data_IF_738795117753
#
_entry.id   IF_738795117753
#
_cell.length_a   1.000
_cell.length_b   1.000
_cell.length_c   1.000
_cell.angle_alpha   90.00
_cell.angle_beta   90.00
_cell.angle_gamma   90.00
#
_symmetry.space_group_name_H-M   'P 1'
#
loop_
_entity.id
_entity.type
_entity.pdbx_description
1 polymer ?
#
# COMPACT_ATOMS: atom_id res chain seq x y z
N UNK A 1 -51.10 -19.27 48.79
CA UNK A 1 -50.99 -18.71 47.10
C UNK A 1 -49.30 -19.15 47.26
N UNK A 2 -49.32 -20.56 46.83
CA UNK A 2 -47.97 -20.50 45.80
C UNK A 2 -48.17 -20.06 44.62
N UNK A 3 -47.01 -19.14 44.61
CA UNK A 3 -46.65 -18.43 43.51
C UNK A 3 -45.38 -19.33 43.00
N UNK A 4 -45.94 -20.20 42.01
CA UNK A 4 -44.91 -21.28 41.19
C UNK A 4 -43.91 -20.25 40.04
N UNK A 5 -42.67 -20.38 40.92
CA UNK A 5 -41.46 -20.04 40.33
C UNK A 5 -41.44 -21.00 39.14
N UNK A 6 -41.48 -20.48 37.93
CA UNK A 6 -41.79 -21.14 36.92
C UNK A 6 -39.66 -21.04 36.40
N UNK A 7 -39.12 -22.02 36.84
CA UNK A 7 -37.92 -22.16 36.39
C UNK A 7 -37.89 -22.33 34.79
N UNK A 8 -37.88 -21.36 33.94
CA UNK A 8 -37.79 -21.65 32.55
C UNK A 8 -36.08 -22.65 32.70
N UNK A 9 -36.78 -23.63 31.98
CA UNK A 9 -35.54 -24.08 31.70
C UNK A 9 -34.61 -23.83 30.04
N UNK A 10 -34.30 -23.06 30.53
CA UNK A 10 -33.26 -22.30 29.22
C UNK A 10 -32.04 -23.16 28.83
N UNK A 11 -32.02 -24.12 27.49
CA UNK A 11 -31.17 -24.75 27.08
C UNK A 11 -30.65 -23.44 26.33
N UNK A 12 -29.52 -23.38 27.03
CA UNK A 12 -28.17 -22.29 26.94
C UNK A 12 -27.30 -23.27 25.14
N UNK A 13 -27.73 -24.36 25.57
CA UNK A 13 -26.72 -25.36 24.07
C UNK A 13 -27.43 -25.10 23.10
N UNK A 14 -28.79 -25.40 23.58
CA UNK A 14 -29.47 -25.54 21.58
C UNK A 14 -29.48 -23.93 21.30
N UNK A 15 -29.60 -22.73 22.20
CA UNK A 15 -29.87 -21.61 21.61
C UNK A 15 -28.09 -21.29 21.13
N UNK A 16 -26.67 -21.72 21.91
CA UNK A 16 -25.61 -21.90 21.10
C UNK A 16 -25.61 -22.07 19.50
N UNK A 17 -26.17 -23.66 19.71
CA UNK A 17 -26.09 -23.83 18.00
C UNK A 17 -26.87 -23.42 17.23
N UNK A 18 -28.18 -22.50 17.81
CA UNK A 18 -29.08 -21.81 16.78
C UNK A 18 -28.70 -20.14 16.46
N UNK A 19 -27.61 -19.87 16.77
CA UNK A 19 -27.22 -18.28 17.17
C UNK A 19 -25.41 -18.25 16.34
N UNK A 20 -25.51 -19.17 15.24
CA UNK A 20 -24.61 -19.32 14.43
C UNK A 20 -24.27 -17.87 13.26
N UNK A 21 -22.94 -17.84 13.35
CA UNK A 21 -22.68 -16.17 12.18
C UNK A 21 -21.58 -17.00 11.12
N UNK A 22 -21.93 -16.05 9.97
CA UNK A 22 -20.83 -15.79 8.76
C UNK A 22 -18.93 -16.10 9.34
N UNK A 23 -18.96 -15.55 10.42
CA UNK A 23 -17.89 -15.25 11.16
C UNK A 23 -17.28 -15.89 12.09
N UNK A 24 -17.79 -17.41 11.90
CA UNK A 24 -16.91 -18.57 12.84
C UNK A 24 -18.22 -19.81 12.35
N UNK A 25 -17.52 -21.27 12.72
CA UNK A 25 -17.94 -21.99 12.30
C UNK A 25 -18.26 -23.16 14.03
N UNK A 26 -19.04 -23.13 14.12
CA UNK A 26 -19.81 -23.82 15.48
C UNK A 26 -19.42 -25.81 15.35
N UNK A 27 -18.85 -25.97 15.74
CA UNK A 27 -18.41 -27.54 16.16
C UNK A 27 -18.68 -28.20 17.70
N UNK A 28 -20.05 -29.17 17.53
CA UNK A 28 -20.09 -29.96 18.69
C UNK A 28 -19.41 -30.87 19.02
N UNK A 29 -18.32 -30.70 20.07
CA UNK A 29 -17.48 -32.38 19.78
C UNK A 29 -17.66 -33.37 21.10
N UNK A 30 -18.94 -32.48 22.04
CA UNK A 30 -19.61 -33.73 22.51
C UNK A 30 -20.39 -33.34 22.91
N UNK A 31 -21.67 -33.85 23.91
CA UNK A 31 -22.42 -33.49 25.06
C UNK A 31 -22.49 -32.49 25.58
N UNK A 32 -21.13 -31.96 26.17
CA UNK A 32 -20.51 -31.29 27.15
C UNK A 32 -19.63 -29.95 26.37
N UNK A 33 -19.06 -30.33 25.49
CA UNK A 33 -18.31 -29.26 24.50
C UNK A 33 -18.71 -28.99 23.04
N UNK A 34 -18.80 -27.51 22.84
CA UNK A 34 -18.73 -26.82 21.89
C UNK A 34 -17.47 -26.21 21.74
N UNK A 35 -17.18 -25.97 20.27
CA UNK A 35 -16.69 -24.98 19.77
C UNK A 35 -16.55 -24.32 19.02
N UNK A 36 -16.09 -22.69 19.11
CA UNK A 36 -16.12 -21.82 17.83
C UNK A 36 -14.80 -21.54 17.02
N UNK A 37 -14.52 -22.13 16.10
CA UNK A 37 -13.76 -21.68 15.46
C UNK A 37 -13.70 -20.83 14.40
N UNK A 38 -12.19 -20.07 14.22
CA UNK A 38 -11.78 -19.27 13.97
C UNK A 38 -10.57 -19.44 12.87
N UNK A 39 -10.20 -18.99 11.71
CA UNK A 39 -8.72 -19.10 11.02
C UNK A 39 -7.79 -18.30 12.21
N UNK A 40 -8.03 -17.40 13.11
CA UNK A 40 -7.68 -16.97 14.21
C UNK A 40 -7.23 -17.32 15.42
N UNK A 41 -8.33 -17.95 15.36
CA UNK A 41 -8.43 -18.71 17.32
C UNK A 41 -9.85 -19.44 17.42
N UNK A 42 -9.78 -20.44 18.37
CA UNK A 42 -10.69 -21.65 18.34
C UNK A 42 -11.04 -21.05 19.86
N UNK A 43 -12.38 -20.72 20.71
CA UNK A 43 -13.25 -20.73 21.36
C UNK A 43 -13.96 -21.98 22.03
N UNK A 44 -13.41 -22.36 22.99
CA UNK A 44 -13.88 -23.48 23.62
C UNK A 44 -15.20 -23.26 24.83
N UNK A 45 -16.19 -23.86 24.81
CA UNK A 45 -17.33 -23.77 25.46
C UNK A 45 -17.77 -25.19 26.56
N UNK A 46 -17.44 -25.34 27.50
CA UNK A 46 -17.80 -26.84 28.28
C UNK A 46 -18.85 -26.66 29.63
N UNK A 47 -19.50 -27.64 29.57
CA UNK A 47 -20.94 -27.33 30.32
C UNK A 47 -20.40 -28.70 31.40
N UNK A 48 -20.33 -28.20 32.60
CA UNK A 48 -19.51 -29.28 33.72
C UNK A 48 -20.85 -29.28 34.55
N UNK A 49 -21.48 -30.45 35.13
CA UNK A 49 -22.67 -30.44 36.29
C UNK A 49 -22.30 -31.08 36.90
N UNK A 50 -22.25 -30.14 38.09
CA UNK A 50 -21.61 -30.36 39.69
C UNK A 50 -23.26 -30.32 40.54
N UNK A 51 -23.38 -31.45 41.27
CA UNK A 51 -24.27 -31.95 41.94
C UNK A 51 -25.95 -31.32 41.23
N UNK A 52 -26.60 -30.06 41.51
CA UNK A 52 -27.70 -29.68 41.17
C UNK A 52 -27.56 -28.54 40.81
N UNK A 53 -25.99 -28.00 40.14
CA UNK A 53 -25.93 -26.55 39.41
C UNK A 53 -25.42 -26.85 38.36
N UNK A 54 -25.38 -26.63 36.85
CA UNK A 54 -24.68 -26.48 35.84
C UNK A 54 -23.23 -25.01 35.39
N UNK A 55 -22.60 -26.02 35.64
CA UNK A 55 -21.11 -24.76 35.11
C UNK A 55 -20.58 -24.53 33.97
N UNK A 56 -20.81 -23.54 32.91
CA UNK A 56 -20.47 -23.26 32.08
C UNK A 56 -18.74 -23.05 32.27
N UNK A 57 -17.66 -23.10 31.46
CA UNK A 57 -16.56 -22.56 31.43
C UNK A 57 -16.35 -22.26 29.30
N UNK A 58 -15.87 -21.16 29.75
CA UNK A 58 -15.68 -20.34 27.99
C UNK A 58 -13.73 -20.16 28.45
N UNK A 59 -13.08 -20.63 27.06
CA UNK A 59 -11.60 -20.78 26.96
C UNK A 59 -11.59 -20.32 25.72
N UNK A 60 -10.96 -19.60 25.78
CA UNK A 60 -10.18 -18.59 24.01
C UNK A 60 -8.61 -18.97 23.95
N UNK A 61 -8.48 -19.85 22.98
CA UNK A 61 -7.02 -20.39 22.71
C UNK A 61 -6.88 -19.70 21.11
N UNK A 62 -5.82 -18.44 21.50
CA UNK A 62 -5.47 -18.03 19.97
C UNK A 62 -4.46 -19.06 19.25
N UNK A 63 -4.98 -18.89 17.90
CA UNK A 63 -3.88 -19.83 16.82
C UNK A 63 -2.44 -19.28 17.03
N UNK A 64 -2.50 -17.88 16.64
CA UNK A 64 -1.03 -17.17 16.52
C UNK A 64 0.08 -17.64 17.33
N UNK A 65 -0.46 -17.93 19.12
CA UNK A 65 0.86 -18.01 20.05
C UNK A 65 0.05 -19.26 20.85
N UNK A 66 -0.89 -19.80 20.60
CA UNK A 66 -1.26 -20.81 21.17
C UNK A 66 -1.62 -20.39 23.13
N UNK A 67 -1.62 -19.14 23.05
CA UNK A 67 -1.79 -18.23 24.21
C UNK A 67 -3.36 -18.50 24.69
N UNK A 68 -3.76 -18.47 25.95
CA UNK A 68 -5.32 -18.41 26.56
C UNK A 68 -5.67 -16.90 26.78
N UNK A 69 -6.13 -16.34 25.75
CA UNK A 69 -7.21 -14.94 25.64
C UNK A 69 -8.34 -14.69 26.09
N UNK A 70 -9.20 -15.35 26.80
CA UNK A 70 -9.90 -15.14 27.57
C UNK A 70 -10.38 -16.76 28.30
N UNK A 71 -10.47 -16.62 29.44
CA UNK A 71 -11.01 -17.78 30.57
C UNK A 71 -12.23 -17.20 31.29
N UNK A 72 -13.29 -18.01 31.15
CA UNK A 72 -14.39 -17.32 32.54
C UNK A 72 -15.07 -18.30 32.86
N UNK A 73 -15.61 -18.81 34.19
CA UNK A 73 -16.84 -19.72 34.39
C UNK A 73 -18.00 -19.35 35.04
N UNK A 74 -18.99 -19.45 34.51
CA UNK A 74 -19.65 -19.15 35.70
C UNK A 74 -21.14 -20.35 36.02
N UNK A 75 -22.40 -19.94 36.52
CA UNK A 75 -23.45 -20.92 37.01
C UNK A 75 -24.43 -20.60 36.03
N UNK A 76 -25.09 -21.67 35.24
CA UNK A 76 -26.00 -21.39 34.44
C UNK A 76 -27.85 -21.30 35.21
N UNK A 77 -27.54 -19.83 35.66
CA UNK A 77 -28.99 -19.52 36.48
C UNK A 77 -29.64 -18.18 35.68
N UNK A 78 -29.12 -17.48 35.39
CA UNK A 78 -30.07 -16.59 34.66
C UNK A 78 -29.37 -16.39 33.10
N UNK A 79 -30.51 -16.38 31.73
CA UNK A 79 -30.76 -16.55 30.68
C UNK A 79 -29.98 -14.95 30.03
N UNK A 80 -30.58 -13.81 30.38
CA UNK A 80 -29.99 -12.81 29.74
C UNK A 80 -28.26 -12.65 30.20
N UNK A 81 -28.07 -12.97 31.60
CA UNK A 81 -26.84 -12.76 31.46
C UNK A 81 -25.50 -13.57 30.85
N UNK A 82 -26.55 -15.30 31.19
CA UNK A 82 -25.38 -15.94 30.20
C UNK A 82 -25.16 -16.06 28.47
N UNK A 83 -26.02 -15.16 27.76
CA UNK A 83 -26.27 -14.77 26.45
C UNK A 83 -24.95 -13.52 26.67
N UNK A 84 -25.42 -12.06 27.38
CA UNK A 84 -24.47 -11.26 27.74
C UNK A 84 -22.81 -11.85 27.78
N UNK A 85 -22.33 -12.66 28.54
CA UNK A 85 -21.13 -13.68 29.02
C UNK A 85 -21.05 -14.51 27.35
N UNK A 86 -22.32 -15.04 26.62
CA UNK A 86 -21.59 -15.51 25.15
C UNK A 86 -21.17 -14.39 24.29
N UNK A 87 -21.80 -13.07 24.63
CA UNK A 87 -21.46 -12.01 23.61
C UNK A 87 -20.13 -11.39 23.38
N UNK A 88 -19.67 -11.16 24.52
CA UNK A 88 -18.53 -10.89 25.11
C UNK A 88 -17.53 -11.78 25.02
N UNK A 89 -17.15 -13.32 24.98
CA UNK A 89 -16.67 -14.00 24.53
C UNK A 89 -16.66 -13.92 23.12
N UNK A 90 -17.67 -14.01 22.44
CA UNK A 90 -17.80 -14.54 20.76
C UNK A 90 -16.94 -12.71 19.91
N UNK A 91 -17.16 -11.39 20.56
CA UNK A 91 -16.71 -10.37 20.50
C UNK A 91 -14.79 -10.36 20.80
N UNK A 92 -14.61 -11.13 21.72
CA UNK A 92 -13.55 -11.44 21.95
C UNK A 92 -12.50 -12.57 21.00
N UNK A 93 -13.48 -13.27 20.54
CA UNK A 93 -12.80 -14.55 19.86
C UNK A 93 -12.57 -13.51 18.26
N UNK A 94 -13.70 -12.61 18.09
CA UNK A 94 -13.56 -11.87 16.91
C UNK A 94 -12.54 -10.72 17.02
N UNK A 95 -12.50 -10.63 17.78
CA UNK A 95 -11.16 -9.45 18.18
C UNK A 95 -9.76 -10.04 17.70
N UNK A 96 -9.91 -11.09 17.65
CA UNK A 96 -8.04 -12.01 17.26
C UNK A 96 -7.93 -11.70 15.91
N UNK A 97 -9.05 -11.69 14.76
CA UNK A 97 -8.63 -10.98 13.43
C UNK A 97 -7.90 -10.15 13.36
N UNK A 98 -7.97 -9.03 14.39
CA UNK A 98 -6.92 -7.47 13.78
C UNK A 98 -6.03 -7.68 15.03
N UNK A 99 -5.69 -8.45 15.75
CA UNK A 99 -3.87 -9.38 16.07
C UNK A 99 -3.10 -9.32 15.31
N UNK A 100 -2.94 -8.25 14.79
CA UNK A 100 -1.38 -8.11 13.64
C UNK A 100 -0.47 -7.42 14.57
N UNK A 101 0.64 -8.02 15.16
CA UNK A 101 1.80 -7.36 15.08
C UNK A 101 2.40 -5.89 14.28
N UNK A 102 2.54 -4.70 15.04
CA UNK A 102 2.53 -4.00 14.69
C UNK A 102 4.19 -3.32 14.38
N UNK A 103 5.08 -3.57 13.47
CA UNK A 103 6.28 -3.71 13.08
C UNK A 103 6.89 -2.61 12.94
N UNK A 104 7.71 -1.92 13.76
CA UNK A 104 8.22 -0.70 14.34
C UNK A 104 9.61 -0.36 14.41
N UNK A 105 10.17 0.30 13.04
CA UNK A 105 11.52 0.57 12.93
C UNK A 105 12.03 2.00 13.38
N UNK A 106 12.98 1.60 14.77
CA UNK A 106 13.70 2.72 15.04
C UNK A 106 15.29 2.75 14.40
N UNK A 107 15.15 4.66 14.03
CA UNK A 107 16.50 4.61 13.53
C UNK A 107 17.10 5.86 14.45
N UNK A 108 18.51 5.90 14.57
CA UNK A 108 19.28 7.09 14.88
C UNK A 108 21.22 6.94 13.90
N UNK A 109 21.32 7.87 14.72
CA UNK A 109 22.73 8.55 13.98
C UNK A 109 23.32 7.01 13.45
N UNK A 110 23.76 6.14 14.83
CA UNK A 110 24.54 5.10 14.63
C UNK A 110 24.48 3.75 15.16
N UNK A 111 22.49 3.49 15.06
CA UNK A 111 22.05 2.23 15.22
C UNK A 111 21.94 1.87 17.11
N UNK A 112 23.59 1.99 17.57
CA UNK A 112 24.02 1.02 18.47
C UNK A 112 22.77 1.88 19.73
N UNK A 113 22.42 3.37 20.16
CA UNK A 113 21.87 3.30 21.31
C UNK A 113 20.19 2.91 20.95
N UNK A 114 20.09 2.95 19.63
CA UNK A 114 18.09 2.60 19.42
C UNK A 114 18.13 1.06 19.25
N UNK A 115 19.30 0.35 19.10
CA UNK A 115 18.85 -1.51 18.90
C UNK A 115 18.83 -1.77 20.74
N UNK A 116 19.67 -0.88 21.76
CA UNK A 116 19.06 -0.87 23.35
C UNK A 116 18.00 -0.52 23.53
N UNK A 117 17.38 0.46 22.95
CA UNK A 117 16.12 1.13 23.37
C UNK A 117 15.19 0.24 22.58
N UNK A 118 15.13 -0.42 21.31
CA UNK A 118 14.37 -1.13 20.81
C UNK A 118 14.41 -2.57 21.66
N UNK A 119 15.30 -3.50 22.21
CA UNK A 119 15.32 -4.22 23.14
C UNK A 119 14.59 -4.19 24.25
N UNK A 120 14.55 -2.77 25.12
CA UNK A 120 13.81 -2.41 26.22
C UNK A 120 12.21 -2.71 25.72
N UNK A 121 11.68 -2.02 24.61
CA UNK A 121 10.83 -1.75 24.15
C UNK A 121 10.37 -3.27 24.27
N UNK A 122 10.94 -4.26 22.99
CA UNK A 122 10.76 -5.31 22.96
C UNK A 122 10.31 -5.88 24.59
N UNK A 123 11.05 -5.99 25.42
CA UNK A 123 10.61 -6.75 26.76
C UNK A 123 9.71 -6.25 27.35
N UNK A 124 9.47 -5.07 27.13
CA UNK A 124 8.37 -4.11 27.88
C UNK A 124 7.00 -4.95 27.62
N UNK A 125 7.08 -4.95 25.86
CA UNK A 125 5.91 -5.23 25.61
C UNK A 125 5.53 -6.56 25.32
N UNK A 126 6.36 -7.55 25.62
CA UNK A 126 6.38 -8.83 25.66
C UNK A 126 5.85 -9.47 27.09
N UNK A 127 6.62 -8.54 28.23
CA UNK A 127 5.67 -8.79 29.58
C UNK A 127 4.26 -8.03 29.30
N UNK A 128 3.87 -7.29 28.90
CA UNK A 128 2.23 -6.51 28.72
C UNK A 128 1.60 -7.43 27.75
N UNK A 129 2.42 -8.40 27.10
CA UNK A 129 1.58 -8.82 26.29
C UNK A 129 1.08 -8.17 25.13
N UNK A 130 1.87 -6.95 24.84
CA UNK A 130 1.36 -6.25 23.74
C UNK A 130 2.02 -7.10 22.02
N UNK A 131 1.66 -6.46 21.18
CA UNK A 131 1.70 -6.94 19.48
C UNK A 131 2.17 -6.02 18.84
N UNK A 132 4.12 -5.77 19.57
CA UNK A 132 4.59 -4.79 18.72
C UNK A 132 5.76 -5.50 18.79
N UNK A 133 6.66 -4.93 17.57
CA UNK A 133 7.74 -5.84 17.50
C UNK A 133 8.94 -4.75 17.09
N UNK A 134 10.13 -4.49 17.97
CA UNK A 134 10.82 -3.16 17.48
C UNK A 134 12.07 -3.49 17.05
N UNK A 135 12.83 -3.12 15.63
CA UNK A 135 14.20 -3.33 15.44
C UNK A 135 14.78 -2.08 15.60
N UNK A 136 16.40 -1.84 14.57
CA UNK A 136 16.77 -0.69 14.96
C UNK A 136 17.64 -0.91 14.13
N UNK A 137 18.04 0.25 13.10
CA UNK A 137 18.61 0.47 12.03
C UNK A 137 19.30 1.81 11.92
N UNK A 138 20.52 1.82 11.43
CA UNK A 138 21.24 3.89 11.18
C UNK A 138 19.98 4.35 9.88
N UNK A 139 20.37 5.74 10.31
CA UNK A 139 19.61 6.69 9.31
C UNK A 139 19.37 6.07 8.43
N UNK A 140 21.05 5.70 7.77
CA UNK A 140 21.70 5.61 6.42
C UNK A 140 20.58 4.70 5.43
N UNK A 141 20.35 3.40 6.15
CA UNK A 141 19.25 2.25 6.19
C UNK A 141 18.29 2.55 6.49
N UNK A 142 17.18 3.34 6.55
CA UNK A 142 15.93 3.51 6.45
C UNK A 142 15.33 3.32 5.41
N UNK A 143 15.81 3.85 4.02
CA UNK A 143 15.15 3.47 2.84
C UNK A 143 15.13 1.94 2.17
N UNK A 144 16.20 1.46 2.66
CA UNK A 144 16.48 -0.28 2.34
C UNK A 144 15.67 -1.48 3.33
N UNK A 145 15.05 -0.54 4.66
CA UNK A 145 14.13 -1.65 5.61
C UNK A 145 13.22 -1.27 5.19
N UNK A 146 12.31 -0.25 5.45
CA UNK A 146 11.38 0.65 6.08
C UNK A 146 10.16 -0.31 5.04
N UNK A 147 10.23 -0.72 4.25
CA UNK A 147 9.33 -1.63 3.36
C UNK A 147 8.59 -2.98 4.27
N UNK A 148 9.56 -3.03 4.85
CA UNK A 148 9.48 -4.48 6.38
C UNK A 148 8.88 -4.64 7.55
N UNK A 149 8.26 -2.65 7.68
CA UNK A 149 7.42 -2.19 9.22
C UNK A 149 6.74 -1.28 8.64
N UNK A 150 5.74 -1.25 9.38
CA UNK A 150 4.18 -0.27 9.89
C UNK A 150 4.88 1.35 10.04
N UNK A 151 5.55 1.36 10.92
CA UNK A 151 5.89 2.26 11.68
C UNK A 151 7.37 2.87 11.40
N UNK A 152 7.80 4.30 11.09
CA UNK A 152 9.07 4.80 11.55
C UNK A 152 9.12 5.35 12.67
N UNK A 153 9.91 5.53 13.55
CA UNK A 153 10.22 6.04 15.08
C UNK A 153 11.66 6.05 14.90
N UNK A 154 11.99 8.28 15.16
CA UNK A 154 13.37 8.28 14.77
C UNK A 154 13.79 9.09 16.07
N UNK A 155 14.88 8.64 16.36
CA UNK A 155 15.40 9.04 17.24
C UNK A 155 15.84 11.07 17.37
N UNK A 156 15.39 11.62 18.61
CA UNK A 156 15.64 13.42 18.64
C UNK A 156 16.64 13.95 18.04
N UNK A 157 17.68 13.18 17.98
CA UNK A 157 18.88 13.94 17.41
C UNK A 157 18.97 13.60 16.26
N UNK A 158 18.19 12.83 15.10
CA UNK A 158 17.87 13.24 13.91
C UNK A 158 16.64 14.19 13.32
N UNK A 159 15.89 14.55 14.38
CA UNK A 159 14.70 15.36 14.61
C UNK A 159 14.22 16.44 13.39
N UNK A 160 15.49 16.74 12.77
CA UNK A 160 15.93 17.49 11.59
C UNK A 160 15.33 16.79 10.59
N UNK A 161 15.88 16.14 10.05
CA UNK A 161 14.93 14.52 8.87
C UNK A 161 13.43 14.40 9.15
N UNK A 162 12.73 14.88 10.26
CA UNK A 162 11.19 14.09 10.32
C UNK A 162 10.36 14.57 9.22
N UNK A 163 10.25 16.20 9.05
CA UNK A 163 9.63 16.42 7.70
C UNK A 163 10.32 15.76 6.45
N UNK A 164 11.58 15.98 6.06
CA UNK A 164 11.79 14.90 4.85
C UNK A 164 11.28 13.56 4.75
N UNK A 165 11.60 12.92 5.84
CA UNK A 165 10.63 11.37 5.73
C UNK A 165 10.02 11.06 6.20
N UNK A 166 8.51 12.12 6.08
CA UNK A 166 7.09 12.12 6.10
C UNK A 166 6.55 12.70 4.54
N UNK A 167 7.71 13.60 3.96
CA UNK A 167 7.56 13.65 2.48
C UNK A 167 8.01 12.00 1.66
N UNK A 168 9.18 11.23 2.33
CA UNK A 168 9.36 10.90 1.50
C UNK A 168 8.38 9.46 1.75
N UNK A 169 8.10 9.19 2.76
CA UNK A 169 7.43 8.11 3.30
C UNK A 169 5.81 8.03 3.16
N UNK A 170 5.28 8.63 2.26
CA UNK A 170 3.69 9.29 2.35
C UNK A 170 2.92 8.28 2.82
N UNK A 171 3.21 6.79 2.40
CA UNK A 171 2.31 5.83 2.67
C UNK A 171 2.29 5.03 4.59
N UNK A 172 3.71 5.52 4.71
CA UNK A 172 3.96 5.38 5.87
C UNK A 172 4.05 5.90 7.41
N UNK A 173 3.41 5.83 9.03
CA UNK A 173 3.34 6.38 9.88
C UNK A 173 5.10 6.81 10.57
N UNK A 174 5.11 8.00 9.98
CA UNK A 174 6.67 8.58 10.62
C UNK A 174 6.24 9.89 11.47
N UNK A 175 6.94 9.23 12.78
CA UNK A 175 7.17 9.83 14.06
C UNK A 175 8.76 9.90 14.61
N UNK A 176 8.96 11.39 15.74
CA UNK A 176 9.86 10.86 16.30
C UNK A 176 9.68 11.13 17.35
N UNK A 177 10.25 10.46 18.18
CA UNK A 177 10.07 9.93 19.69
C UNK A 177 10.54 11.36 20.45
N UNK A 178 9.76 11.25 21.62
CA UNK A 178 9.63 12.60 22.17
C UNK A 178 10.90 12.66 22.78
N UNK A 179 11.48 13.99 23.35
CA UNK A 179 13.19 13.94 23.57
C UNK A 179 13.09 13.39 25.21
N UNK A 180 12.27 13.99 25.69
CA UNK A 180 12.10 13.59 27.53
C UNK A 180 12.27 12.08 27.70
N UNK A 181 11.42 11.41 26.90
CA UNK A 181 11.30 9.83 26.41
C UNK A 181 12.21 9.06 26.56
N UNK A 182 12.94 9.50 25.13
CA UNK A 182 14.45 8.96 25.00
C UNK A 182 15.54 8.81 25.38
N UNK A 183 15.66 9.96 26.36
CA UNK A 183 16.15 10.28 27.66
C UNK A 183 16.71 9.76 28.62
N UNK A 184 15.21 9.11 29.05
CA UNK A 184 15.11 8.56 30.32
C UNK A 184 14.98 7.28 29.85
N UNK A 185 15.03 6.99 28.52
CA UNK A 185 14.50 5.01 28.16
C UNK A 185 13.44 4.85 28.97
N UNK A 186 12.83 5.57 28.86
CA UNK A 186 11.20 5.16 29.33
C UNK A 186 10.51 4.62 28.16
N UNK A 187 11.06 3.33 28.37
CA UNK A 187 10.08 2.51 27.04
C UNK A 187 8.28 2.25 27.27
N UNK A 188 8.17 2.50 28.68
CA UNK A 188 6.64 2.43 29.30
C UNK A 188 6.19 3.30 28.37
N UNK A 189 6.41 4.93 28.45
CA UNK A 189 5.93 6.07 28.11
C UNK A 189 5.80 5.91 26.30
N UNK A 190 7.35 5.42 25.87
CA UNK A 190 7.40 5.18 24.36
C UNK A 190 6.40 4.62 23.96
N UNK A 191 6.20 3.05 24.81
CA UNK A 191 4.80 2.33 23.92
C UNK A 191 3.36 3.36 23.82
N UNK A 192 3.23 3.46 25.00
CA UNK A 192 2.25 4.35 24.88
C UNK A 192 1.67 5.49 23.84
N UNK A 193 3.11 6.17 23.48
CA UNK A 193 2.93 7.46 22.79
C UNK A 193 3.00 6.87 21.03
N UNK A 194 3.56 5.91 20.89
CA UNK A 194 3.64 5.09 19.71
C UNK A 194 2.26 4.70 19.26
N UNK A 195 1.55 3.64 20.20
CA UNK A 195 0.06 3.10 20.13
C UNK A 195 -0.79 4.12 20.30
N UNK A 196 -0.46 5.23 20.80
CA UNK A 196 -1.55 6.28 20.46
C UNK A 196 -1.86 6.97 19.21
N UNK A 197 -0.65 7.07 18.64
CA UNK A 197 -0.55 7.75 17.12
C UNK A 197 -0.71 6.71 15.72
N UNK A 198 -0.42 5.30 16.16
CA UNK A 198 -0.98 4.70 15.21
C UNK A 198 -2.56 4.50 15.25
N UNK A 199 -2.94 4.39 16.64
CA UNK A 199 -4.86 4.42 16.40
C UNK A 199 -5.54 5.56 15.98
N UNK A 200 -4.18 6.88 16.44
CA UNK A 200 -4.78 8.29 15.15
C UNK A 200 -4.32 7.76 13.89
N UNK A 201 -3.33 7.08 13.40
CA UNK A 201 -2.93 7.43 12.02
C UNK A 201 -3.90 6.85 11.29
N UNK A 202 -4.88 5.35 11.60
CA UNK A 202 -5.38 4.02 11.15
C UNK A 202 -7.41 4.96 11.29
N UNK A 203 -7.12 5.54 12.05
CA UNK A 203 -8.66 6.22 12.29
C UNK A 203 -8.61 7.11 10.99
N UNK A 204 -7.81 8.50 11.15
CA UNK A 204 -7.80 9.23 9.81
C UNK A 204 -7.74 8.37 8.55
N UNK A 205 -6.92 7.69 8.29
CA UNK A 205 -6.84 6.81 7.25
C UNK A 205 -8.00 6.40 6.55
N UNK A 206 -8.94 5.70 7.75
CA UNK A 206 -10.15 5.07 7.17
C UNK A 206 -11.11 5.82 6.42
N UNK A 207 -11.17 7.71 7.21
CA UNK A 207 -11.86 8.75 7.46
C UNK A 207 -11.64 9.45 5.56
N UNK A 208 -10.35 8.99 5.24
CA UNK A 208 -9.79 9.48 4.63
C UNK A 208 -10.04 8.36 2.83
N UNK A 209 -10.33 7.25 3.03
CA UNK A 209 -10.81 6.64 1.61
C UNK A 209 -11.77 6.53 1.17
N UNK A 210 -12.96 7.59 1.97
CA UNK A 210 -14.36 7.41 1.57
C UNK A 210 -14.63 9.01 0.70
N UNK A 211 -13.56 9.34 0.39
CA UNK A 211 -13.64 10.44 -0.23
C UNK A 211 -13.07 10.30 -1.71
N UNK A 212 -14.61 9.97 -2.58
CA UNK A 212 -14.37 9.75 -4.17
C UNK A 212 -13.59 10.73 -5.26
N UNK A 213 -12.31 10.00 -5.36
CA UNK A 213 -11.18 10.48 -6.14
C UNK A 213 -12.03 11.47 -7.28
N UNK A 214 -12.02 12.48 -7.61
CA UNK A 214 -12.36 13.30 -8.74
C UNK A 214 -11.16 13.11 -10.06
N UNK A 215 -12.16 12.21 -11.11
CA UNK A 215 -11.06 12.53 -12.48
C UNK A 215 -10.95 13.51 -13.12
N UNK A 216 -10.13 13.52 -13.76
CA UNK A 216 -9.60 14.87 -14.76
C UNK A 216 -9.78 14.24 -15.88
N UNK A 217 -11.45 13.93 -16.46
CA UNK A 217 -11.66 13.63 -17.54
C UNK A 217 -12.01 14.46 -19.00
N UNK A 218 -11.76 14.27 -20.28
CA UNK A 218 -12.63 14.69 -21.47
C UNK A 218 -13.66 13.73 -21.65
N UNK A 219 -14.70 14.30 -22.14
CA UNK A 219 -16.03 13.52 -22.19
C UNK A 219 -15.60 12.69 -22.85
N UNK A 220 -16.11 11.09 -22.35
CA UNK A 220 -16.04 10.01 -23.81
C UNK A 220 -17.36 9.04 -23.07
N UNK A 221 -17.90 8.50 -24.24
CA UNK A 221 -18.62 7.71 -23.87
C UNK A 221 -18.63 5.93 -23.56
N UNK A 222 -17.67 5.77 -23.85
CA UNK A 222 -17.10 4.23 -23.55
C UNK A 222 -16.62 4.00 -22.05
N UNK A 223 -17.05 3.07 -21.78
CA UNK A 223 -16.80 2.15 -20.21
C UNK A 223 -15.25 1.81 -20.48
N UNK A 224 -13.81 2.45 -19.46
CA UNK A 224 -12.72 1.57 -19.77
C UNK A 224 -12.25 1.36 -18.16
N UNK A 225 -11.78 -0.11 -18.42
CA UNK A 225 -11.32 -0.12 -17.73
C UNK A 225 -9.50 -0.24 -18.21
N UNK A 226 -9.37 0.76 -16.82
CA UNK A 226 -7.75 1.03 -16.31
C UNK A 226 -7.12 0.56 -15.67
N UNK A 227 -6.18 -0.70 -15.86
CA UNK A 227 -4.94 -0.95 -14.99
C UNK A 227 -3.83 -1.08 -14.77
N UNK A 228 -2.81 -0.95 -14.11
CA UNK A 228 -1.69 0.35 -14.39
C UNK A 228 -0.93 -0.46 -12.97
N UNK A 229 0.30 -1.05 -13.52
CA UNK A 229 1.04 -1.29 -12.68
C UNK A 229 2.83 -0.87 -11.89
N UNK A 230 2.22 -0.61 -10.88
CA UNK A 230 3.75 0.00 -9.90
C UNK A 230 4.68 -1.03 -9.39
N UNK A 231 5.49 -1.12 -9.83
CA UNK A 231 7.00 -2.08 -8.57
C UNK A 231 7.96 -1.15 -8.24
N UNK A 232 7.65 -1.23 -6.98
CA UNK A 232 9.03 -1.06 -6.11
C UNK A 232 10.19 -2.83 -5.93
N UNK A 233 11.04 -2.23 -5.24
CA UNK A 233 11.54 -3.55 -4.76
C UNK A 233 11.25 -4.73 -4.08
N UNK A 234 10.27 -4.41 -3.61
CA UNK A 234 9.68 -5.01 -2.00
C UNK A 234 8.23 -5.88 -2.40
N UNK A 235 7.52 -5.10 -3.57
CA UNK A 235 6.04 -5.19 -3.71
C UNK A 235 6.03 -5.07 -4.79
N UNK A 236 4.92 -5.35 -5.72
CA UNK A 236 4.17 -4.99 -6.48
C UNK A 236 2.97 -4.43 -6.81
N UNK A 237 2.18 -3.32 -6.51
CA UNK A 237 1.16 -2.28 -6.93
C UNK A 237 0.32 -2.68 -7.72
N UNK A 238 -0.80 -3.42 -7.69
CA UNK A 238 -1.58 -2.78 -9.43
C UNK A 238 -2.93 -2.30 -8.92
N UNK A 239 -3.51 -0.94 -9.19
CA UNK A 239 -4.43 -0.40 -9.55
C UNK A 239 -5.11 -0.19 -10.15
N UNK A 240 -6.42 -0.85 -10.24
CA UNK A 240 -7.25 -0.69 -11.27
C UNK A 240 -8.57 0.47 -10.85
N UNK A 241 -9.18 0.82 -12.44
CA UNK A 241 -10.01 1.89 -12.10
C UNK A 241 -10.71 1.52 -13.69
N UNK A 242 -12.45 1.45 -13.07
CA UNK A 242 -13.49 1.78 -14.41
C UNK A 242 -13.90 2.67 -14.22
N UNK A 243 -13.96 3.73 -15.26
CA UNK A 243 -14.87 4.46 -15.74
C UNK A 243 -15.94 4.42 -16.68
N UNK A 244 -16.83 4.53 -15.99
CA UNK A 244 -18.23 5.09 -17.00
C UNK A 244 -18.48 6.25 -17.59
N UNK A 245 -18.03 7.48 -18.69
CA UNK A 245 -18.61 8.29 -18.99
C UNK A 245 -17.81 9.22 -17.92
N UNK A 246 -16.73 9.06 -17.58
CA UNK A 246 -15.40 9.84 -16.49
C UNK A 246 -16.01 9.51 -15.18
N UNK A 247 -17.02 8.81 -15.15
CA UNK A 247 -16.96 8.19 -13.43
C UNK A 247 -16.77 7.44 -12.79
N UNK A 248 -15.96 7.43 -11.99
CA UNK A 248 -15.21 6.01 -11.22
C UNK A 248 -16.40 5.37 -10.83
N UNK A 249 -17.14 4.30 -11.61
CA UNK A 249 -17.85 3.01 -11.05
C UNK A 249 -17.08 2.02 -10.39
N UNK A 250 -15.78 2.13 -10.61
CA UNK A 250 -15.23 0.81 -9.40
C UNK A 250 -13.83 1.21 -9.49
N UNK A 251 -12.76 0.74 -8.65
CA UNK A 251 -11.07 1.25 -8.42
C UNK A 251 -11.45 0.26 -7.39
N UNK A 252 -9.88 -0.09 -7.12
CA UNK A 252 -9.26 -0.85 -6.52
C UNK A 252 -7.42 -0.93 -6.24
N UNK A 253 -6.99 -0.88 -5.62
CA UNK A 253 -5.43 -1.26 -4.92
C UNK A 253 -5.51 -2.43 -4.87
N UNK A 254 -4.11 -3.64 -5.31
CA UNK A 254 -3.91 -4.93 -4.85
C UNK A 254 -2.40 -5.03 -4.73
N UNK A 255 -2.02 -5.74 -3.90
CA UNK A 255 -0.62 -5.49 -3.09
C UNK A 255 -0.11 -6.55 -3.47
N UNK A 256 1.10 -6.97 -4.21
CA UNK A 256 1.68 -8.55 -3.73
C UNK A 256 3.31 -8.37 -3.78
N UNK A 257 3.68 -9.33 -3.66
CA UNK A 257 5.19 -9.15 -3.51
C UNK A 257 5.69 -9.60 -5.36
N UNK A 258 4.95 -10.05 -6.19
CA UNK A 258 5.52 -9.95 -7.27
C UNK A 258 4.03 -10.42 -8.42
N UNK A 259 4.10 -9.51 -9.05
CA UNK A 259 3.04 -9.83 -10.20
C UNK A 259 3.30 -10.95 -11.34
N UNK A 260 2.19 -11.61 -11.53
CA UNK A 260 2.06 -12.70 -12.70
C UNK A 260 0.73 -11.81 -13.75
N UNK A 261 0.96 -13.12 -14.97
CA UNK A 261 -0.16 -12.48 -15.76
C UNK A 261 -1.75 -12.90 -15.83
N UNK A 262 -1.76 -13.89 -14.46
CA UNK A 262 -3.37 -14.59 -14.05
C UNK A 262 -3.86 -13.07 -13.16
N UNK A 263 -3.21 -12.58 -12.54
CA UNK A 263 -3.13 -11.51 -11.77
C UNK A 263 -4.13 -10.34 -13.01
N UNK A 264 -3.78 -10.11 -13.52
CA UNK A 264 -4.68 -9.26 -14.66
C UNK A 264 -5.71 -9.76 -14.69
N UNK A 265 -5.82 -11.22 -15.43
CA UNK A 265 -6.95 -12.32 -15.52
C UNK A 265 -7.92 -11.90 -14.66
N UNK A 266 -7.67 -12.40 -13.44
CA UNK A 266 -8.73 -12.13 -12.35
C UNK A 266 -8.87 -10.95 -11.92
N UNK A 267 -8.47 -9.76 -12.26
CA UNK A 267 -8.71 -8.74 -11.93
C UNK A 267 -10.05 -8.44 -13.07
N UNK A 268 -9.58 -8.65 -14.77
CA UNK A 268 -10.60 -8.74 -15.23
C UNK A 268 -12.02 -9.26 -15.22
N UNK A 269 -11.91 -10.84 -15.04
CA UNK A 269 -13.00 -11.38 -14.45
C UNK A 269 -13.25 -11.01 -13.22
N UNK A 270 -13.05 -10.47 -12.37
CA UNK A 270 -13.52 -9.76 -11.26
C UNK A 270 -14.29 -8.87 -11.81
N UNK A 271 -13.91 -7.69 -12.71
CA UNK A 271 -14.44 -6.49 -12.67
C UNK A 271 -15.51 -6.71 -13.74
N UNK A 272 -15.44 -8.01 -14.70
CA UNK A 272 -16.81 -8.33 -15.44
C UNK A 272 -18.07 -9.09 -14.92
N UNK A 273 -17.07 -10.00 -13.68
CA UNK A 273 -18.65 -10.66 -13.05
C UNK A 273 -19.41 -9.56 -12.23
N UNK A 274 -18.73 -8.43 -11.70
CA UNK A 274 -19.71 -7.00 -10.83
C UNK A 274 -20.34 -6.25 -11.97
N UNK A 275 -19.23 -5.64 -13.25
CA UNK A 275 -20.19 -4.67 -14.52
C UNK A 275 -20.20 -5.70 -15.74
N UNK A 276 -21.38 -5.31 -15.92
CA UNK A 276 -22.02 -6.31 -17.47
C UNK A 276 -21.35 -6.23 -18.38
N UNK A 277 -20.43 -5.16 -18.46
CA UNK A 277 -19.37 -5.03 -19.83
C UNK A 277 -18.59 -4.14 -19.64
N UNK A 278 -17.69 -4.14 -20.54
CA UNK A 278 -16.36 -3.12 -20.64
C UNK A 278 -16.03 -2.81 -22.23
N UNK A 279 -15.97 -1.39 -22.13
CA UNK A 279 -15.56 -1.83 -24.10
C UNK A 279 -14.45 -1.95 -24.38
N UNK A 280 -13.67 -1.32 -23.51
CA UNK A 280 -11.62 -1.02 -23.94
C UNK A 280 -11.10 -1.07 -22.77
N UNK A 281 -10.22 -1.74 -22.56
CA UNK A 281 -9.13 -2.19 -21.21
C UNK A 281 -7.78 -1.65 -21.81
N UNK A 282 -7.36 -0.47 -21.32
CA UNK A 282 -5.67 0.41 -21.07
C UNK A 282 -5.17 -0.15 -20.26
N UNK A 283 -3.99 -0.82 -20.24
CA UNK A 283 -2.61 -1.70 -19.41
C UNK A 283 -1.82 -0.56 -19.40
N UNK A 284 -1.24 -0.28 -18.38
CA UNK A 284 0.10 0.42 -17.93
C UNK A 284 1.06 -0.50 -17.42
N UNK A 285 1.88 -0.42 -17.93
CA UNK A 285 3.15 -1.50 -17.40
C UNK A 285 4.89 -0.87 -17.28
N UNK A 286 5.44 -1.40 -15.98
CA UNK A 286 6.70 -0.82 -16.34
C UNK A 286 7.62 -1.74 -17.43
N UNK A 287 8.40 -0.92 -18.24
CA UNK A 287 9.07 -1.36 -19.91
C UNK A 287 8.72 -1.18 -21.05
N UNK A 288 9.51 -1.23 -21.91
CA UNK A 288 9.69 -0.89 -23.48
C UNK A 288 8.13 -1.68 -24.13
N UNK A 289 7.59 -0.62 -24.25
CA UNK A 289 6.44 -0.87 -25.35
C UNK A 289 6.27 -0.52 -26.82
N UNK A 290 6.44 -1.55 -27.80
CA UNK A 290 6.64 -1.81 -29.14
C UNK A 290 5.01 -0.98 -30.01
N UNK A 291 5.50 0.18 -30.75
CA UNK A 291 4.67 0.59 -31.61
C UNK A 291 3.66 -0.49 -32.67
N UNK A 292 3.85 -1.73 -32.04
CA UNK A 292 2.82 -2.66 -33.22
C UNK A 292 1.63 -3.15 -31.82
N UNK A 293 1.09 -2.20 -30.86
CA UNK A 293 0.27 -2.62 -29.64
C UNK A 293 1.07 -4.31 -29.34
N UNK A 294 1.77 -4.94 -29.96
CA UNK A 294 2.76 -6.11 -29.25
C UNK A 294 3.55 -6.00 -28.57
N UNK A 295 3.13 -5.91 -27.14
CA UNK A 295 3.87 -5.33 -26.02
C UNK A 295 4.49 -7.17 -25.71
N UNK A 296 6.13 -6.72 -25.93
CA UNK A 296 6.67 -7.75 -25.57
C UNK A 296 7.13 -7.22 -24.31
N UNK A 297 6.02 -7.65 -23.15
CA UNK A 297 6.39 -7.13 -21.73
C UNK A 297 7.61 -8.02 -21.52
N UNK A 298 8.16 -7.33 -20.32
CA UNK A 298 9.39 -8.73 -19.37
C UNK A 298 8.69 -9.09 -18.12
N UNK A 299 7.54 -9.53 -18.30
CA UNK A 299 6.79 -10.08 -17.00
C UNK A 299 7.96 -11.46 -16.40
N UNK A 300 8.21 -11.28 -15.44
CA UNK A 300 9.29 -12.41 -15.41
C UNK A 300 10.16 -12.58 -15.94
N UNK A 301 10.95 -11.60 -17.05
CA UNK A 301 11.91 -11.87 -18.29
C UNK A 301 11.29 -12.68 -19.65
N UNK A 302 9.95 -13.10 -19.80
CA UNK A 302 9.16 -13.71 -20.77
C UNK A 302 8.47 -12.82 -21.39
N UNK A 303 8.49 -12.04 -22.74
CA UNK A 303 7.52 -11.73 -23.94
C UNK A 303 6.78 -12.39 -23.82
N UNK A 304 5.52 -11.50 -23.07
CA UNK A 304 4.05 -11.81 -23.10
C UNK A 304 3.36 -11.14 -24.41
N UNK A 305 2.19 -11.18 -24.93
CA UNK A 305 1.16 -10.64 -26.06
C UNK A 305 0.01 -10.47 -25.18
N UNK A 306 0.24 -9.44 -24.49
CA UNK A 306 -1.06 -9.29 -23.54
C UNK A 306 -2.45 -8.93 -23.90
N UNK A 307 -1.85 -7.75 -25.15
CA UNK A 307 -2.80 -7.25 -26.36
C UNK A 307 -3.89 -8.59 -26.67
N UNK A 308 -2.68 -9.43 -27.83
CA UNK A 308 -3.62 -10.69 -28.65
C UNK A 308 -4.31 -11.60 -27.60
N UNK A 309 -3.43 -12.03 -26.48
CA UNK A 309 -4.29 -12.73 -25.54
C UNK A 309 -5.73 -12.58 -24.61
N UNK A 310 -5.44 -11.34 -24.33
CA UNK A 310 -6.92 -11.03 -23.80
C UNK A 310 -7.92 -10.27 -24.43
N UNK A 311 -7.75 -10.00 -25.87
CA UNK A 311 -8.60 -9.62 -26.86
C UNK A 311 -9.06 -11.07 -27.20
N UNK A 312 -8.35 -12.33 -27.72
CA UNK A 312 -8.89 -13.36 -28.04
C UNK A 312 -9.89 -13.74 -26.43
N UNK A 313 -9.07 -13.78 -25.56
CA UNK A 313 -10.06 -14.45 -24.16
C UNK A 313 -11.58 -13.56 -24.15
N UNK A 314 -11.45 -12.26 -24.12
CA UNK A 314 -12.36 -11.66 -23.69
C UNK A 314 -13.35 -10.94 -24.60
N UNK A 315 -12.63 -10.92 -26.22
CA UNK A 315 -13.75 -10.03 -26.82
C UNK A 315 -13.58 -8.36 -26.98
N UNK A 316 -12.59 -7.83 -25.97
CA UNK A 316 -12.90 -6.53 -25.68
C UNK A 316 -11.64 -6.22 -26.41
N UNK A 317 -11.46 -4.56 -26.97
CA UNK A 317 -10.30 -3.88 -27.40
C UNK A 317 -9.62 -3.58 -25.98
N UNK A 318 -7.78 -3.93 -26.50
CA UNK A 318 -7.09 -3.76 -25.12
C UNK A 318 -6.09 -3.01 -26.05
N UNK A 319 -5.82 -2.10 -25.35
CA UNK A 319 -4.15 -1.02 -25.21
C UNK A 319 -3.69 -1.07 -24.27
N UNK A 320 -2.19 -1.19 -24.57
CA UNK A 320 -1.18 -1.31 -23.84
C UNK A 320 0.28 -0.33 -23.74
N UNK A 321 0.48 0.44 -22.49
CA UNK A 321 1.38 1.57 -22.81
C UNK A 321 2.79 1.25 -21.60
N UNK A 322 3.25 2.16 -21.57
CA UNK A 322 4.51 2.53 -21.18
C UNK A 322 3.73 3.23 -19.76
N UNK A 323 4.24 2.97 -18.08
CA UNK A 323 3.72 3.62 -17.59
C UNK A 323 4.31 4.93 -17.30
N UNK A 324 5.68 5.52 -17.50
CA UNK A 324 5.73 6.81 -17.60
C UNK A 324 4.95 7.46 -18.81
N UNK A 325 4.85 7.00 -19.70
CA UNK A 325 4.29 7.90 -20.69
C UNK A 325 2.81 8.14 -20.60
N UNK A 326 2.01 7.09 -19.54
CA UNK A 326 0.92 6.94 -19.11
C UNK A 326 0.97 8.42 -17.97
N UNK A 327 1.70 8.30 -17.50
CA UNK A 327 1.63 9.22 -16.31
C UNK A 327 2.17 10.77 -16.42
N UNK A 328 2.92 11.18 -18.22
CA UNK A 328 3.09 12.66 -18.28
C UNK A 328 1.73 12.64 -18.71
N UNK A 329 0.75 12.00 -19.68
CA UNK A 329 -0.46 11.95 -20.36
C UNK A 329 -1.28 12.83 -19.14
N UNK A 330 -1.18 11.71 -17.92
CA UNK A 330 -2.48 12.07 -16.52
C UNK A 330 -1.58 14.04 -16.12
N UNK A 331 -0.38 14.10 -15.52
CA UNK A 331 -0.26 14.99 -15.36
C UNK A 331 -0.45 16.64 -16.57
N UNK A 332 -0.11 16.42 -17.58
CA UNK A 332 -1.19 17.42 -18.98
C UNK A 332 -2.59 17.87 -18.88
N UNK A 333 -2.83 16.79 -18.01
CA UNK A 333 -4.52 16.65 -18.14
C UNK A 333 -4.79 17.68 -16.79
N UNK A 334 -3.53 17.94 -15.91
CA UNK A 334 -3.88 18.76 -15.09
C UNK A 334 -3.53 20.51 -15.18
N UNK A 335 -2.33 20.24 -15.96
CA UNK A 335 -1.51 21.10 -16.57
C UNK A 335 -1.95 21.63 -17.97
N UNK A 336 -2.99 21.78 -18.74
CA UNK A 336 -3.17 22.33 -20.23
C UNK A 336 -2.42 23.26 -20.71
N UNK A 337 -2.01 23.94 -19.79
CA UNK A 337 -1.10 25.55 -20.17
C UNK A 337 0.79 24.87 -20.76
N UNK A 338 1.16 23.88 -20.51
CA UNK A 338 2.46 23.12 -20.83
C UNK A 338 1.87 22.57 -22.19
N UNK A 339 2.95 23.17 -23.00
CA UNK A 339 3.01 21.89 -24.68
C UNK A 339 4.20 21.10 -24.23
N UNK A 340 5.13 21.55 -23.49
CA UNK A 340 6.81 20.28 -23.50
C UNK A 340 6.62 20.30 -22.06
N UNK A 341 6.80 18.55 -21.93
CA UNK A 341 6.85 18.19 -19.91
C UNK A 341 7.26 17.11 -20.06
N UNK A 342 7.89 17.07 -18.99
CA UNK A 342 8.95 15.81 -19.12
C UNK A 342 8.37 15.24 -17.59
N UNK A 343 7.58 14.18 -17.72
CA UNK A 343 7.74 13.09 -16.51
C UNK A 343 9.07 12.62 -16.14
N UNK A 344 9.39 12.65 -15.03
CA UNK A 344 10.64 11.41 -14.57
C UNK A 344 10.37 10.58 -12.96
N UNK A 345 10.59 9.60 -13.25
CA UNK A 345 10.39 8.39 -11.93
C UNK A 345 11.69 7.67 -11.84
N UNK A 346 11.57 8.17 -10.29
CA UNK A 346 12.79 7.32 -9.62
C UNK A 346 12.59 6.77 -8.14
N UNK A 347 11.89 5.48 -8.31
CA UNK A 347 11.53 4.84 -7.24
C UNK A 347 12.87 4.49 -6.22
N UNK A 348 12.26 4.04 -4.96
CA UNK A 348 13.33 3.73 -3.69
C UNK A 348 14.33 2.81 -4.51
N UNK A 349 15.59 2.70 -4.41
CA UNK A 349 16.42 1.56 -4.50
C UNK A 349 17.05 1.44 -6.02
N UNK A 350 16.39 2.25 -6.85
CA UNK A 350 16.16 2.05 -8.64
C UNK A 350 17.84 2.86 -8.88
N UNK A 351 18.27 2.65 -9.17
CA UNK A 351 19.47 2.96 -9.69
C UNK A 351 19.35 4.01 -11.02
N UNK A 352 18.19 3.46 -12.12
CA UNK A 352 17.82 3.93 -13.13
C UNK A 352 16.48 4.10 -13.02
N UNK A 353 16.30 5.53 -13.36
CA UNK A 353 14.85 5.56 -13.47
C UNK A 353 14.04 5.93 -14.56
N UNK A 354 12.78 6.09 -15.19
CA UNK A 354 12.04 6.30 -16.67
C UNK A 354 11.43 7.52 -16.65
N UNK A 355 11.47 7.88 -18.11
CA UNK A 355 10.97 9.54 -18.43
C UNK A 355 9.73 9.08 -19.38
N UNK A 356 8.55 9.92 -19.21
CA UNK A 356 7.53 10.11 -20.00
C UNK A 356 7.55 11.87 -20.70
N UNK A 357 7.66 12.02 -22.02
CA UNK A 357 8.08 12.98 -22.73
C UNK A 357 7.06 13.40 -23.56
N UNK A 358 6.21 14.49 -23.29
CA UNK A 358 5.07 15.41 -24.20
C UNK A 358 6.04 16.29 -24.86
N UNK A 359 5.89 16.94 -26.28
CA UNK A 359 6.62 18.08 -27.07
C UNK A 359 5.30 18.00 -27.77
N UNK A 360 5.11 19.64 -28.02
CA UNK A 360 4.33 20.37 -28.68
C UNK A 360 2.74 19.55 -28.61
N UNK A 361 2.49 19.26 -27.42
CA UNK A 361 1.20 19.02 -27.13
C UNK A 361 0.65 17.55 -27.25
N UNK A 362 2.09 16.71 -27.81
CA UNK A 362 2.16 15.32 -28.15
C UNK A 362 2.74 14.77 -27.47
N UNK A 363 2.71 13.25 -27.13
CA UNK A 363 3.21 12.23 -26.63
C UNK A 363 4.24 11.72 -27.21
N UNK A 364 5.69 11.88 -27.22
CA UNK A 364 6.60 11.30 -28.02
C UNK A 364 7.30 9.81 -27.45
N UNK A 365 7.28 8.71 -28.19
CA UNK A 365 7.36 7.23 -27.88
C UNK A 365 8.17 7.19 -28.19
N UNK A 366 9.13 8.09 -29.65
CA UNK A 366 10.19 7.34 -30.50
C UNK A 366 10.07 6.26 -31.11
N UNK A 367 11.25 5.34 -31.77
CA UNK A 367 11.17 4.53 -32.31
C UNK A 367 11.13 2.77 -31.50
N UNK A 368 10.26 2.25 -31.89
CA UNK A 368 9.58 1.39 -30.80
C UNK A 368 10.05 1.62 -29.48
N UNK A 369 9.19 2.32 -29.54
CA UNK A 369 9.13 3.07 -27.66
C UNK A 369 10.68 3.41 -27.07
N UNK A 370 11.47 3.85 -27.51
CA UNK A 370 12.76 4.26 -26.96
C UNK A 370 12.89 5.29 -26.51
N UNK A 371 11.75 6.05 -26.61
CA UNK A 371 12.15 7.58 -26.39
C UNK A 371 11.70 7.56 -24.24
N UNK A 372 12.38 8.26 -24.20
CA UNK A 372 12.59 8.35 -22.31
C UNK A 372 13.00 7.03 -21.48
N UNK A 373 13.67 6.57 -22.39
CA UNK A 373 14.55 4.99 -21.71
C UNK A 373 15.79 5.43 -21.37
N UNK A 374 15.81 5.43 -20.43
CA UNK A 374 18.04 7.00 -19.98
C UNK A 374 18.07 6.06 -19.45
N UNK A 375 18.31 4.73 -19.00
CA UNK A 375 18.86 3.32 -19.22
C UNK A 375 20.16 3.34 -20.36
N UNK A 376 19.79 3.82 -21.61
CA UNK A 376 20.76 3.54 -22.49
C UNK A 376 21.75 4.91 -22.18
N UNK A 377 21.18 5.82 -21.52
CA UNK A 377 22.44 6.70 -21.36
C UNK A 377 22.49 6.66 -19.64
N UNK A 378 21.99 6.67 -18.84
CA UNK A 378 22.59 6.80 -17.63
C UNK A 378 23.89 5.96 -17.38
N UNK A 379 23.53 4.36 -17.72
CA UNK A 379 24.74 3.67 -17.71
C UNK A 379 26.14 4.05 -18.65
N UNK A 380 26.00 5.38 -19.40
CA UNK A 380 27.69 5.40 -19.95
C UNK A 380 28.18 6.82 -19.48
N UNK A 381 27.45 7.52 -18.14
CA UNK A 381 27.63 8.76 -17.82
C UNK A 381 28.63 8.20 -16.38
N UNK A 382 29.52 9.02 -16.00
CA UNK A 382 30.62 8.81 -15.11
C UNK A 382 29.33 9.54 -13.79
N UNK A 383 29.57 8.48 -12.80
CA UNK A 383 28.75 8.82 -11.57
C UNK A 383 30.22 8.73 -9.87
N UNK A 384 29.45 9.49 -9.14
CA UNK A 384 30.64 9.31 -7.76
C UNK A 384 30.69 7.97 -7.27
N UNK A 385 29.72 6.76 -7.35
CA UNK A 385 30.03 5.46 -7.45
C UNK A 385 28.98 4.58 -8.07
N UNK A 386 28.90 3.61 -7.97
CA UNK A 386 27.77 2.70 -8.23
C UNK A 386 26.37 3.36 -8.71
N UNK A 387 25.79 3.31 -9.72
CA UNK A 387 24.40 3.78 -9.66
C UNK A 387 23.70 2.82 -8.65
N UNK A 388 23.82 1.84 -8.69
CA UNK A 388 22.82 1.03 -7.59
C UNK A 388 23.02 1.14 -6.01
N UNK A 389 24.38 1.52 -5.48
CA UNK A 389 24.66 1.97 -4.25
C UNK A 389 23.55 3.85 -4.38
N UNK A 390 24.43 4.18 -4.75
CA UNK A 390 23.36 5.70 -5.48
C UNK A 390 22.21 5.83 -5.08
N UNK A 391 21.42 4.76 -5.56
CA UNK A 391 19.65 4.78 -5.43
C UNK A 391 19.45 4.42 -3.94
N UNK A 392 20.69 3.95 -2.93
CA UNK A 392 19.85 4.08 -1.73
C UNK A 392 20.61 5.27 -0.69
N UNK A 393 20.89 6.16 -0.93
CA UNK A 393 21.34 7.55 -0.17
C UNK A 393 20.80 8.88 -1.26
N UNK A 394 20.51 9.47 -0.18
CA UNK A 394 19.98 11.22 -0.82
C UNK A 394 20.55 11.39 -1.76
N UNK A 395 21.97 11.78 -1.16
CA UNK A 395 22.93 12.61 -1.90
C UNK A 395 23.20 11.67 -3.70
N UNK A 396 23.01 10.75 -3.40
CA UNK A 396 23.59 9.47 -4.61
C UNK A 396 21.92 9.94 -5.61
N UNK A 397 20.65 9.40 -4.79
CA UNK A 397 19.84 9.95 -5.47
C UNK A 397 19.67 10.85 -6.34
N UNK A 398 20.09 12.48 -5.65
CA UNK A 398 20.36 13.41 -6.17
C UNK A 398 20.69 13.48 -7.74
N UNK A 399 22.12 13.05 -7.11
CA UNK A 399 22.66 12.72 -8.71
C UNK A 399 22.76 12.10 -9.55
N UNK A 400 21.57 10.77 -9.38
CA UNK A 400 21.04 10.27 -10.47
C UNK A 400 19.98 11.15 -11.04
N UNK A 401 19.05 11.26 -10.56
CA UNK A 401 17.83 12.09 -10.76
C UNK A 401 18.66 13.39 -11.80
N UNK A 402 19.17 14.59 -11.27
CA UNK A 402 19.97 15.62 -11.96
C UNK A 402 20.48 15.04 -12.92
N UNK A 403 21.14 14.17 -12.85
CA UNK A 403 21.79 13.77 -14.62
C UNK A 403 20.94 12.97 -15.34
N UNK A 404 20.30 12.05 -14.48
CA UNK A 404 18.95 11.75 -16.19
C UNK A 404 18.21 12.65 -16.40
N UNK A 405 18.12 13.66 -15.93
CA UNK A 405 17.25 15.23 -16.66
C UNK A 405 17.84 15.54 -17.60
N UNK A 406 19.27 15.51 -17.39
CA UNK A 406 20.18 16.91 -18.40
C UNK A 406 19.68 16.72 -19.64
N UNK A 407 19.97 15.16 -20.31
CA UNK A 407 19.43 14.67 -21.78
C UNK A 407 18.29 15.58 -22.43
N UNK A 408 17.12 15.16 -21.27
CA UNK A 408 15.60 16.06 -21.93
C UNK A 408 15.71 17.54 -21.71
N UNK A 409 16.68 17.74 -21.02
CA UNK A 409 16.18 19.55 -20.80
C UNK A 409 16.80 19.87 -21.90
N UNK A 410 17.56 19.32 -22.12
CA UNK A 410 18.82 19.96 -23.36
C UNK A 410 18.27 20.08 -24.80
N UNK A 411 17.69 18.26 -24.70
CA UNK A 411 17.11 18.21 -26.34
C UNK A 411 15.56 18.85 -26.40
N UNK A 412 14.90 18.51 -25.16
CA UNK A 412 13.42 18.70 -25.51
C UNK A 412 13.42 20.31 -25.42
N UNK A 413 13.57 21.08 -24.02
CA UNK A 413 13.28 22.17 -23.47
C UNK A 413 11.89 22.08 -22.63
N UNK A 414 11.55 21.59 -22.31
CA UNK A 414 10.32 21.35 -21.39
C UNK A 414 9.77 22.95 -20.64
N UNK A 415 8.92 23.05 -20.66
CA UNK A 415 8.66 24.09 -19.50
C UNK A 415 7.86 23.67 -18.34
N UNK A 416 7.76 22.24 -18.22
CA UNK A 416 7.63 21.62 -16.76
C UNK A 416 7.84 20.22 -16.71
N UNK A 417 8.91 20.13 -15.64
CA UNK A 417 9.09 18.79 -15.02
C UNK A 417 8.48 18.03 -14.29
N UNK A 418 7.06 17.18 -13.97
CA UNK A 418 6.84 16.66 -13.28
C UNK A 418 8.08 15.20 -12.22
N UNK A 419 8.07 15.55 -11.45
CA UNK A 419 9.31 14.42 -10.88
C UNK A 419 8.55 13.47 -9.50
N UNK A 420 8.54 12.33 -9.69
CA UNK A 420 8.39 11.26 -8.40
C UNK A 420 9.74 10.51 -8.11
N UNK A 421 10.09 11.27 -7.34
CA UNK A 421 11.77 11.00 -6.35
C UNK A 421 11.16 10.83 -4.81
N UNK A 422 11.14 9.63 -4.44
CA UNK A 422 10.88 9.62 -2.95
C UNK A 422 11.81 10.23 -2.07
N UNK A 423 13.56 9.98 -2.35
CA UNK A 423 14.17 10.18 -1.97
C UNK A 423 14.86 11.99 -2.00
N UNK A 424 14.42 12.35 -2.98
CA UNK A 424 14.43 13.81 -3.36
C UNK A 424 12.89 14.43 -3.53
N UNK A 425 12.72 14.78 -2.45
CA UNK A 425 10.79 14.92 -2.61
C UNK A 425 11.17 17.35 -2.42
N UNK A 426 12.59 17.97 -1.98
CA UNK A 426 12.31 19.08 -2.25
C UNK A 426 13.04 19.51 -3.88
N UNK A 427 12.02 20.10 -4.64
CA UNK A 427 12.76 20.66 -5.78
C UNK A 427 13.58 21.92 -6.00
N UNK A 428 13.87 22.46 -4.97
CA UNK A 428 14.43 23.74 -4.83
C UNK A 428 16.28 22.96 -4.51
N UNK A 429 16.19 21.79 -4.49
CA UNK A 429 17.56 21.25 -3.98
C UNK A 429 17.84 20.65 -5.15
N UNK A 430 17.02 19.96 -6.27
CA UNK A 430 16.77 19.73 -7.49
C UNK A 430 17.39 20.88 -8.59
N UNK A 431 16.49 21.76 -8.26
CA UNK A 431 16.92 23.37 -9.21
C UNK A 431 17.99 23.95 -9.06
N UNK A 432 18.56 23.69 -8.10
CA UNK A 432 20.09 24.49 -7.21
C UNK A 432 21.13 24.07 -7.68
N UNK A 433 20.97 22.33 -7.78
CA UNK A 433 21.87 21.18 -8.19
C UNK A 433 22.18 21.43 -9.96
N UNK A 434 21.00 21.68 -10.50
CA UNK A 434 20.73 21.66 -12.35
C UNK A 434 21.87 23.40 -12.53
N UNK A 435 21.12 24.15 -11.67
CA UNK A 435 22.03 25.40 -12.20
C UNK A 435 23.40 25.13 -11.97
N UNK A 436 24.03 24.15 -11.58
CA UNK A 436 25.48 24.02 -11.95
C UNK A 436 26.00 23.69 -13.48
N UNK A 437 24.52 22.75 -13.93
CA UNK A 437 24.68 22.32 -15.22
C UNK A 437 24.34 23.37 -16.39
N UNK A 438 23.24 24.14 -16.30
CA UNK A 438 22.90 24.68 -17.09
C UNK A 438 22.03 26.10 -16.41
N UNK A 439 22.59 27.65 -17.05
CA UNK A 439 21.89 28.26 -16.58
C UNK A 439 20.44 28.65 -16.06
N UNK A 440 20.27 29.08 -15.26
CA UNK A 440 18.62 29.39 -14.72
C UNK A 440 17.56 29.96 -15.20
N UNK A 441 17.59 30.49 -16.61
CA UNK A 441 16.90 31.12 -17.41
C UNK A 441 16.64 29.87 -18.53
N UNK A 442 16.78 28.79 -18.23
CA UNK A 442 16.49 27.72 -19.38
C UNK A 442 16.21 26.41 -18.36
N UNK A 443 16.20 26.24 -17.15
CA UNK A 443 15.31 25.75 -16.52
C UNK A 443 13.89 25.40 -16.45
N UNK A 444 13.41 24.23 -16.40
CA UNK A 444 11.92 24.22 -15.91
C UNK A 444 11.20 24.52 -15.20
N UNK A 445 9.74 24.81 -15.06
CA UNK A 445 9.47 24.86 -13.27
C UNK A 445 8.84 23.01 -13.27
N UNK A 446 9.33 22.97 -11.88
CA UNK A 446 9.55 21.71 -11.25
C UNK A 446 8.07 21.24 -10.37
N UNK A 447 7.77 19.86 -10.40
CA UNK A 447 6.55 19.15 -9.41
C UNK A 447 7.15 18.37 -8.89
N UNK A 448 6.67 18.64 -7.50
CA UNK A 448 6.72 16.81 -7.07
C UNK A 448 5.65 15.97 -7.27
N UNK A 449 5.77 15.14 -7.29
CA UNK A 449 4.68 13.82 -7.62
C UNK A 449 4.45 13.10 -6.24
N UNK A 450 4.02 13.27 -5.55
CA UNK A 450 3.83 12.34 -4.45
C UNK A 450 3.69 10.77 -4.52
N UNK A 451 2.13 10.89 -5.39
CA UNK A 451 1.37 9.75 -5.62
C UNK A 451 1.34 9.50 -7.02
N UNK A 452 1.00 8.62 -7.84
CA UNK A 452 1.49 8.81 -9.33
C UNK A 452 0.17 7.98 -9.93
N UNK A 453 -0.39 6.64 -8.98
CA UNK A 453 -1.38 5.91 -9.05
C UNK A 453 -2.63 6.76 -9.76
N UNK A 454 -2.84 7.73 -9.88
CA UNK A 454 -3.74 8.89 -10.02
C UNK A 454 -3.76 9.41 -11.55
N UNK A 455 -2.24 9.64 -11.90
CA UNK A 455 -1.73 10.62 -12.88
C UNK A 455 -1.81 9.15 -14.04
N UNK A 456 -0.91 7.91 -13.09
CA UNK A 456 -1.05 6.90 -14.42
C UNK A 456 -2.58 6.30 -14.86
N UNK A 457 -3.52 6.03 -13.64
CA UNK A 457 -5.14 5.97 -14.27
C UNK A 457 -5.53 6.74 -15.06
N UNK A 458 -5.40 8.04 -15.01
CA UNK A 458 -6.88 9.04 -16.14
C UNK A 458 -5.32 8.94 -16.75
N UNK A 459 -4.01 8.96 -17.26
CA UNK A 459 -3.61 9.23 -18.44
C UNK A 459 -4.06 7.59 -19.16
N UNK A 460 -3.92 6.54 -18.78
CA UNK A 460 -3.98 5.42 -19.20
C UNK A 460 -5.38 5.43 -20.04
N UNK A 461 -6.50 6.23 -19.16
CA UNK A 461 -7.92 6.47 -19.70
C UNK A 461 -7.72 7.14 -20.98
N UNK A 462 -7.29 8.54 -20.92
CA UNK A 462 -6.46 9.37 -21.98
C UNK A 462 -5.90 8.53 -23.02
N UNK A 463 -5.42 7.14 -23.65
CA UNK A 463 -4.31 6.81 -23.91
C UNK A 463 -5.58 6.27 -24.78
N UNK A 464 -6.45 5.62 -24.28
CA UNK A 464 -7.47 4.51 -24.86
C UNK A 464 -8.33 5.48 -25.29
N UNK A 465 -8.74 6.87 -24.95
CA UNK A 465 -9.70 7.86 -25.41
C UNK A 465 -9.13 8.36 -26.97
N UNK A 466 -8.15 8.17 -26.98
CA UNK A 466 -7.37 9.08 -27.96
C UNK A 466 -7.13 7.47 -29.16
N UNK A 467 -6.84 6.69 -28.53
CA UNK A 467 -6.44 5.33 -29.73
C UNK A 467 -8.07 5.18 -30.12
N UNK A 468 -9.03 5.13 -29.63
CA UNK A 468 -10.13 5.19 -30.47
C UNK A 468 -10.54 5.63 -30.73
N UNK A 469 -10.28 7.45 -30.78
CA UNK A 469 -10.48 8.04 -31.89
C UNK A 469 -9.87 7.81 -33.35
N UNK A 470 -8.65 7.48 -32.95
CA UNK A 470 -7.60 7.44 -34.13
C UNK A 470 -7.80 5.96 -35.14
N UNK A 471 -8.70 5.11 -34.47
CA UNK A 471 -8.90 3.66 -35.18
C UNK A 471 -10.73 3.66 -35.53
#
# INVERSE_FOLDING_TARGET
MDEENTIVDFDFKTWIKEHDSDDYQVEVVSDETIKLKTEYGEAEINFIKIEESLIVEFKILSKKDDSVKFYLHFELKDEEHAKQLYDEMVGTLLSLKDEKTIKVLLSCTAGLTTSMFAENLNSIAGMMNLDYQFDAVSYLNIYEEVDKYDVVLIAPQIGYMLQRLQDSLSDKLVLQIPTAIFASYDALEALKFVSSEVEKYYSRKAETEDKKEKSHCIQYEKRILSIVISTDQAQTRIYYRLNDKCEIIDSNMIIKPTMNVYDLYDIIDTVLLKHSYIDVIGIAIPGIVRGDNQLKSSIDGKNIDLKNDFEKKYGIEVFTYNNANATVVGFALEHPEYKNIVFHSQPFGYGVGGQGIISNGNLITGKNGIAGEIRYFMRRMQFSDDISKLAWSEPGVLELVTKALLPTICAIGPEAVALFSPMTPDMDEIKNKLKSFIPAEFLPEFYCIKEVSSYLLDGTTKLCVDDIKNS
#
